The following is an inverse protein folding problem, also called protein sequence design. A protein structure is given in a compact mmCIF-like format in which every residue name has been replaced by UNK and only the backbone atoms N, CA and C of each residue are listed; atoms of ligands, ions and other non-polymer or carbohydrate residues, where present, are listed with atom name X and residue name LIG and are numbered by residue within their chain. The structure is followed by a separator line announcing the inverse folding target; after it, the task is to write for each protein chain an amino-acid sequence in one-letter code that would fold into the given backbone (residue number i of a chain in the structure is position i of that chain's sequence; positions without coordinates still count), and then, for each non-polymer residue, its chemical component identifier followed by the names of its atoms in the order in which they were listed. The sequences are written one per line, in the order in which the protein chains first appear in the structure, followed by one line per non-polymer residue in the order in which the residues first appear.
data_IF_312777378708
#
_entry.id   IF_312777378708
#
_cell.length_a   1.000
_cell.length_b   1.000
_cell.length_c   1.000
_cell.angle_alpha   90.00
_cell.angle_beta   90.00
_cell.angle_gamma   90.00
#
_symmetry.space_group_name_H-M   'P 1'
#
loop_
_entity.id
_entity.type
_entity.pdbx_description
1 polymer ?
#
# COMPACT_ATOMS: atom_id res chain seq x y z
N UNK A 1 -0.39 -17.76 -11.19
CA UNK A 1 1.35 -17.29 -11.84
C UNK A 1 1.38 -15.96 -10.84
N UNK A 2 2.38 -15.39 -10.59
CA UNK A 2 2.72 -14.18 -9.63
C UNK A 2 3.07 -13.13 -10.29
N UNK A 3 4.27 -13.41 -11.50
CA UNK A 3 4.71 -12.28 -12.29
C UNK A 3 3.96 -11.19 -13.04
N UNK A 4 3.03 -10.87 -12.09
CA UNK A 4 1.82 -9.49 -12.78
C UNK A 4 2.32 -8.46 -13.64
N UNK A 5 3.49 -7.73 -13.35
CA UNK A 5 4.55 -6.69 -13.52
C UNK A 5 4.94 -7.48 -15.14
N UNK A 6 5.12 -8.25 -15.26
CA UNK A 6 5.90 -8.92 -16.36
C UNK A 6 5.16 -9.43 -17.51
N UNK A 7 3.43 -10.12 -17.11
CA UNK A 7 2.59 -9.83 -17.84
C UNK A 7 1.95 -9.09 -18.34
N UNK A 8 2.09 -7.78 -17.59
CA UNK A 8 1.31 -6.87 -18.48
C UNK A 8 2.63 -6.12 -19.28
N UNK A 9 3.77 -6.27 -19.17
CA UNK A 9 4.56 -5.74 -20.25
C UNK A 9 4.30 -6.67 -21.71
N UNK A 10 4.33 -8.02 -21.22
CA UNK A 10 4.18 -8.66 -22.54
C UNK A 10 2.90 -8.28 -23.13
N UNK A 11 1.40 -7.97 -22.10
CA UNK A 11 0.26 -7.76 -22.82
C UNK A 11 0.58 -6.22 -23.89
N UNK A 12 1.25 -5.92 -23.54
CA UNK A 12 2.00 -3.97 -24.55
C UNK A 12 2.42 -4.55 -25.58
N UNK A 13 3.66 -5.35 -25.12
CA UNK A 13 4.21 -5.74 -26.58
C UNK A 13 3.61 -6.98 -27.28
N UNK A 14 1.96 -7.46 -26.97
CA UNK A 14 1.50 -7.90 -27.75
C UNK A 14 0.89 -7.06 -28.90
N UNK A 15 -0.03 -6.24 -27.93
CA UNK A 15 -0.63 -5.18 -28.63
C UNK A 15 0.39 -4.03 -29.63
N UNK A 16 1.32 -3.94 -29.15
CA UNK A 16 2.50 -3.53 -29.98
C UNK A 16 2.79 -4.03 -31.11
N UNK A 17 2.47 -5.02 -31.39
CA UNK A 17 3.52 -5.83 -32.62
C UNK A 17 2.32 -6.36 -32.99
N UNK A 18 0.95 -6.21 -32.73
CA UNK A 18 -0.53 -6.58 -33.97
C UNK A 18 -0.83 -8.00 -33.45
N UNK A 19 -0.29 -8.60 -32.30
CA UNK A 19 -0.85 -9.75 -32.29
C UNK A 19 -2.31 -9.61 -31.38
N UNK A 20 -2.61 -9.10 -30.95
CA UNK A 20 -4.00 -8.65 -30.33
C UNK A 20 -4.30 -7.21 -30.96
N UNK A 21 -5.34 -6.64 -31.00
CA UNK A 21 -5.85 -5.55 -31.49
C UNK A 21 -5.61 -4.16 -30.27
N UNK A 22 -6.08 -5.10 -29.62
CA UNK A 22 -6.35 -4.03 -28.19
C UNK A 22 -5.99 -4.44 -26.78
N UNK A 23 -5.55 -3.79 -26.05
CA UNK A 23 -4.81 -4.29 -24.38
C UNK A 23 -5.89 -5.40 -23.74
N UNK A 24 -7.36 -4.30 -23.89
CA UNK A 24 -8.70 -5.64 -23.25
C UNK A 24 -8.73 -7.20 -23.84
N UNK A 25 -8.35 -7.09 -25.37
CA UNK A 25 -8.14 -8.22 -25.89
C UNK A 25 -7.24 -9.23 -25.46
N UNK A 26 -5.78 -8.36 -25.34
CA UNK A 26 -4.76 -9.33 -24.82
C UNK A 26 -5.26 -9.74 -23.35
N UNK A 27 -5.89 -8.57 -22.30
CA UNK A 27 -5.97 -9.53 -21.15
C UNK A 27 -6.76 -10.28 -20.97
N UNK A 28 -8.03 -10.71 -22.05
CA UNK A 28 -8.80 -11.40 -21.50
C UNK A 28 -8.04 -13.22 -22.44
N UNK A 29 -7.14 -12.92 -23.26
CA UNK A 29 -6.61 -14.13 -24.14
C UNK A 29 -5.34 -14.45 -22.90
N UNK A 30 -4.93 -13.28 -21.83
CA UNK A 30 -3.08 -14.03 -20.96
C UNK A 30 -3.36 -14.30 -19.72
N UNK A 31 -4.57 -13.59 -19.12
CA UNK A 31 -5.27 -13.28 -17.86
C UNK A 31 -6.19 -14.54 -17.46
N UNK A 32 -5.95 -15.10 -16.91
CA UNK A 32 -6.96 -16.71 -15.84
C UNK A 32 -7.41 -16.22 -14.29
N UNK A 33 -8.16 -15.86 -13.75
CA UNK A 33 -8.59 -16.20 -12.65
C UNK A 33 -8.50 -17.49 -11.81
N UNK A 34 -7.83 -17.82 -10.92
CA UNK A 34 -7.40 -19.07 -10.61
C UNK A 34 -8.39 -19.64 -9.24
N UNK A 35 -8.11 -18.15 -8.33
CA UNK A 35 -9.18 -18.67 -7.37
C UNK A 35 -10.04 -17.24 -6.76
N UNK A 36 -11.78 -17.64 -6.54
CA UNK A 36 -12.04 -16.38 -5.88
C UNK A 36 -11.94 -16.86 -4.92
N UNK A 37 -11.79 -15.64 -3.48
CA UNK A 37 -11.85 -16.02 -2.46
C UNK A 37 -13.30 -14.95 -1.79
N UNK A 38 -14.01 -15.35 -1.43
CA UNK A 38 -15.43 -15.13 -0.97
C UNK A 38 -15.10 -14.11 1.05
N UNK A 39 -15.71 -13.24 1.44
CA UNK A 39 -15.78 -12.54 2.57
C UNK A 39 -16.28 -13.85 3.50
N UNK A 40 -15.13 -13.88 4.43
CA UNK A 40 -16.44 -14.78 5.56
C UNK A 40 -16.70 -13.95 6.65
N UNK A 41 -18.08 -14.16 6.65
CA UNK A 41 -19.34 -12.93 7.45
C UNK A 41 -18.85 -13.39 8.49
N UNK A 42 -18.42 -14.54 9.66
CA UNK A 42 -18.05 -14.64 10.28
C UNK A 42 -16.69 -13.73 11.38
N UNK A 43 -16.10 -13.54 10.29
CA UNK A 43 -15.07 -12.51 10.64
C UNK A 43 -14.93 -11.14 10.62
N UNK A 44 -16.18 -10.55 9.93
CA UNK A 44 -16.47 -9.45 9.86
C UNK A 44 -15.93 -8.70 11.34
N UNK A 45 -16.49 -8.92 12.34
CA UNK A 45 -16.46 -8.40 13.82
C UNK A 45 -14.91 -8.09 13.98
N UNK A 46 -14.51 -9.84 13.94
CA UNK A 46 -13.04 -9.66 14.47
C UNK A 46 -12.08 -9.05 13.51
N UNK A 47 -12.64 -8.36 12.13
CA UNK A 47 -11.73 -7.86 11.25
C UNK A 47 -11.53 -5.97 11.75
N UNK A 48 -13.23 -5.67 12.47
CA UNK A 48 -13.13 -4.31 12.52
C UNK A 48 -12.70 -4.09 13.85
N UNK A 49 -12.39 -4.96 14.79
CA UNK A 49 -12.00 -4.55 15.96
C UNK A 49 -10.62 -4.84 15.40
N UNK A 50 -9.77 -5.41 15.03
CA UNK A 50 -8.36 -5.32 14.54
C UNK A 50 -7.91 -3.86 14.02
N UNK A 51 -9.07 -3.63 12.75
CA UNK A 51 -8.97 -2.70 12.10
C UNK A 51 -8.95 -0.97 13.32
N UNK A 52 -10.00 -1.32 14.12
CA UNK A 52 -9.82 0.30 14.47
C UNK A 52 -8.87 0.33 15.75
N UNK A 53 -7.93 -1.30 16.34
CA UNK A 53 -6.86 -1.13 16.78
C UNK A 53 -5.89 -0.97 16.40
N UNK A 54 -5.93 -1.22 14.67
CA UNK A 54 -4.37 -0.70 13.88
C UNK A 54 -4.54 0.75 13.41
N UNK A 55 -5.26 1.34 13.66
CA UNK A 55 -5.89 3.21 13.41
C UNK A 55 -5.33 3.34 14.67
N UNK A 56 -5.84 3.16 15.91
CA UNK A 56 -5.52 3.42 16.85
C UNK A 56 -3.81 3.56 17.04
N UNK A 57 -3.35 2.36 17.15
CA UNK A 57 -1.69 2.28 17.01
C UNK A 57 -1.06 3.32 16.05
N UNK A 58 -1.86 3.53 14.77
CA UNK A 58 -0.78 4.16 13.60
C UNK A 58 -1.56 5.77 14.37
N UNK A 59 -2.51 6.46 15.07
CA UNK A 59 -2.74 7.46 15.25
C UNK A 59 -1.85 7.67 16.40
N UNK A 60 -1.04 7.34 17.17
CA UNK A 60 -0.42 7.47 18.82
C UNK A 60 0.39 7.05 18.10
N UNK A 61 1.00 6.22 16.94
CA UNK A 61 2.08 6.81 16.97
C UNK A 61 2.62 7.75 15.75
N UNK A 62 2.16 8.33 15.24
CA UNK A 62 2.18 10.05 14.45
C UNK A 62 2.09 10.81 15.54
N UNK A 63 2.08 10.70 16.63
CA UNK A 63 1.07 11.57 17.75
C UNK A 63 2.84 11.93 18.30
N UNK A 64 3.49 10.41 19.03
CA UNK A 64 4.66 10.25 19.88
C UNK A 64 5.58 11.01 18.92
N UNK A 65 5.35 10.54 17.55
CA UNK A 65 7.04 11.09 16.70
C UNK A 65 6.94 12.78 16.40
N UNK A 66 5.29 13.36 16.62
CA UNK A 66 5.46 14.68 16.38
C UNK A 66 6.23 15.47 17.68
N UNK A 67 5.55 14.76 18.73
CA UNK A 67 5.73 15.42 20.09
C UNK A 67 7.93 14.80 20.00
N UNK A 68 8.15 14.18 19.77
CA UNK A 68 9.59 13.58 19.90
C UNK A 68 10.42 14.36 18.73
N UNK A 69 10.44 14.50 17.86
CA UNK A 69 10.55 15.99 16.96
C UNK A 69 10.69 17.10 17.31
N UNK A 70 9.09 17.82 17.81
CA UNK A 70 8.91 18.91 18.20
C UNK A 70 9.76 19.45 20.01
N UNK A 71 10.16 18.15 20.63
CA UNK A 71 10.76 18.08 21.80
C UNK A 71 12.83 18.37 20.90
N UNK A 72 13.07 17.78 20.07
CA UNK A 72 14.60 17.87 19.38
C UNK A 72 14.84 19.04 18.96
N UNK A 73 13.49 19.42 18.34
CA UNK A 73 13.58 21.11 18.17
C UNK A 73 13.99 21.71 18.96
N UNK A 74 13.08 21.77 20.10
CA UNK A 74 13.47 22.76 21.30
C UNK A 74 14.90 22.65 21.77
N UNK A 75 15.39 21.85 22.50
CA UNK A 75 16.62 20.82 23.03
C UNK A 75 17.42 21.95 21.72
N UNK A 76 17.06 21.87 20.64
CA UNK A 76 18.53 21.95 19.56
C UNK A 76 18.21 23.91 19.59
N UNK A 77 17.10 24.71 19.85
CA UNK A 77 17.46 26.15 20.13
C UNK A 77 18.03 26.50 21.65
N UNK A 78 17.29 25.74 22.55
CA UNK A 78 18.22 26.22 24.08
C UNK A 78 19.98 26.06 24.05
N UNK A 79 20.18 24.83 23.18
CA UNK A 79 21.37 24.74 23.41
C UNK A 79 22.61 25.85 22.67
N UNK A 80 21.46 26.52 21.36
CA UNK A 80 22.44 27.57 20.74
C UNK A 80 22.26 29.08 21.05
N UNK A 81 21.34 29.07 22.38
CA UNK A 81 20.86 30.17 23.07
C UNK A 81 21.65 30.42 24.34
N UNK A 82 22.42 29.30 24.63
CA UNK A 82 23.40 29.32 25.64
C UNK A 82 25.21 29.15 25.41
N UNK A 83 25.08 28.87 24.26
CA UNK A 83 26.63 28.85 23.48
C UNK A 83 27.03 30.17 23.09
N UNK A 84 26.37 31.20 22.96
CA UNK A 84 26.39 32.91 22.68
C UNK A 84 26.74 33.30 24.24
#
# INVERSE_FOLDING_TARGET
GSELGAKGGAMCAAVAVGAYASLPEAMRAMVKVETRLEPNAERAGVLDAKYAAYCSAVENNVQASLKTQGAGLAASAQNRATAA
#
